data_IF_179400114325
#
_entry.id   IF_179400114325
#
_cell.length_a   1.000
_cell.length_b   1.000
_cell.length_c   1.000
_cell.angle_alpha   90.00
_cell.angle_beta   90.00
_cell.angle_gamma   90.00
#
_symmetry.space_group_name_H-M   'P 1'
#
loop_
_entity.id
_entity.type
_entity.pdbx_description
1 polymer ?
#
# COMPACT_ATOMS: atom_id res chain seq x y z
N UNK A 1 -11.03 12.61 22.75
CA UNK A 1 -11.74 13.09 21.03
C UNK A 1 -11.82 11.87 20.23
N UNK A 2 -12.80 11.39 19.70
CA UNK A 2 -12.73 10.45 19.09
C UNK A 2 -11.51 9.95 18.08
N UNK A 3 -11.30 8.87 18.22
CA UNK A 3 -10.00 8.57 16.54
C UNK A 3 -10.58 7.96 16.07
N UNK A 4 -10.83 8.64 14.66
CA UNK A 4 -10.84 7.98 13.46
C UNK A 4 -10.29 6.97 12.45
N UNK A 5 -10.64 6.20 12.21
CA UNK A 5 -10.08 5.33 11.08
C UNK A 5 -9.89 5.90 9.51
N UNK A 6 -9.08 6.12 8.52
CA UNK A 6 -8.69 6.30 7.49
C UNK A 6 -8.52 5.08 6.71
N UNK A 7 -8.93 4.43 5.63
CA UNK A 7 -8.29 4.15 4.75
C UNK A 7 -8.21 4.69 3.14
N UNK A 8 -6.93 4.26 2.61
CA UNK A 8 -6.82 4.92 1.21
C UNK A 8 -6.31 3.06 0.49
N UNK A 9 -6.96 3.02 -0.61
CA UNK A 9 -6.98 1.77 -1.43
C UNK A 9 -6.41 2.23 -3.08
N UNK A 10 -5.43 1.49 -3.10
CA UNK A 10 -5.11 1.69 -4.77
C UNK A 10 -4.87 0.16 -5.35
N UNK A 11 -4.77 -0.11 -7.04
CA UNK A 11 -4.13 -1.10 -7.12
C UNK A 11 -3.17 -0.97 -8.88
N UNK A 12 -2.53 -2.03 -8.79
CA UNK A 12 -1.16 -2.16 -9.88
C UNK A 12 -1.52 -3.39 -10.43
N UNK A 13 -1.12 -3.63 -12.05
CA UNK A 13 -1.25 -5.01 -12.82
C UNK A 13 -2.63 -5.07 -13.04
N UNK A 14 -3.91 -4.48 -13.35
CA UNK A 14 -5.11 -4.35 -13.44
C UNK A 14 -5.12 -4.46 -15.40
N UNK A 15 -4.12 -3.58 -16.01
CA UNK A 15 -3.98 -3.41 -17.28
C UNK A 15 -3.45 -4.42 -18.30
N UNK A 16 -2.08 -4.79 -17.56
CA UNK A 16 -0.85 -5.39 -18.44
C UNK A 16 -1.74 -6.80 -18.33
N UNK A 17 -1.38 -7.52 -19.70
CA UNK A 17 -1.80 -9.35 -19.43
C UNK A 17 -0.92 -10.18 -19.15
N UNK A 18 -0.21 -9.93 -18.37
CA UNK A 18 0.33 -10.90 -17.74
C UNK A 18 1.16 -10.34 -16.08
N UNK A 19 1.35 -11.27 -15.18
CA UNK A 19 1.96 -10.66 -13.61
C UNK A 19 1.06 -10.70 -12.49
N UNK A 20 0.50 -10.35 -11.69
CA UNK A 20 -0.13 -10.42 -10.46
C UNK A 20 -0.97 -9.39 -10.74
N UNK A 21 -2.03 -9.27 -10.30
CA UNK A 21 -2.72 -8.18 -10.06
C UNK A 21 -2.71 -8.01 -8.37
N UNK A 22 -2.21 -6.97 -7.68
CA UNK A 22 -1.56 -6.21 -6.87
C UNK A 22 -2.71 -5.11 -6.17
N UNK A 23 -3.50 -5.14 -5.45
CA UNK A 23 -3.87 -4.16 -4.06
C UNK A 23 -3.74 -3.74 -3.17
N UNK A 24 -3.49 -2.61 -2.87
CA UNK A 24 -3.02 -2.11 -1.87
C UNK A 24 -4.50 -1.29 -1.01
N UNK A 25 -4.25 -1.42 0.63
CA UNK A 25 -4.90 -0.82 1.34
C UNK A 25 -3.84 -0.44 2.41
N UNK A 26 -4.16 1.21 3.13
CA UNK A 26 -3.27 1.66 4.09
C UNK A 26 -4.17 1.46 5.00
N UNK A 27 -4.23 1.64 6.13
CA UNK A 27 -5.23 1.93 7.47
C UNK A 27 -4.47 2.92 8.28
N UNK A 28 -4.87 4.50 8.71
CA UNK A 28 -4.24 5.29 9.32
C UNK A 28 -5.36 5.84 10.13
N UNK A 29 -5.01 6.14 11.91
CA UNK A 29 -5.54 6.69 12.61
C UNK A 29 -5.17 8.28 13.45
N UNK A 30 -6.44 8.89 13.33
CA UNK A 30 -5.95 10.35 13.87
C UNK A 30 -7.30 10.75 14.90
N UNK A 31 -6.33 11.71 15.55
CA UNK A 31 -7.64 12.19 16.85
C UNK A 31 -7.85 13.38 16.23
N UNK A 32 -8.80 14.01 16.26
CA UNK A 32 -9.32 15.47 16.06
C UNK A 32 -9.18 15.90 14.76
N UNK A 33 -9.40 14.38 13.74
CA UNK A 33 -9.03 15.27 12.44
C UNK A 33 -10.47 14.58 11.78
N UNK A 34 -11.28 15.85 11.17
CA UNK A 34 -12.87 15.18 10.94
C UNK A 34 -13.13 14.55 9.41
N UNK A 35 -12.30 14.59 8.90
CA UNK A 35 -12.13 14.19 7.19
C UNK A 35 -10.84 13.62 6.55
N UNK A 36 -11.15 13.21 5.64
CA UNK A 36 -9.38 13.17 4.14
C UNK A 36 -8.83 14.12 3.92
N UNK A 37 -9.40 15.10 3.82
CA UNK A 37 -9.37 16.35 3.29
C UNK A 37 -8.18 16.98 5.01
N UNK A 38 -8.85 17.10 6.09
CA UNK A 38 -8.20 17.56 7.17
C UNK A 38 -6.69 16.67 7.18
N UNK A 39 -6.75 15.13 7.56
CA UNK A 39 -5.88 14.51 6.90
C UNK A 39 -4.67 14.76 6.05
N UNK A 40 -4.99 15.35 4.84
CA UNK A 40 -3.76 15.85 4.07
C UNK A 40 -3.42 16.92 4.36
N UNK A 41 -4.35 17.56 4.77
CA UNK A 41 -3.48 18.99 4.94
C UNK A 41 -2.65 18.50 6.07
N UNK A 42 -2.93 17.92 7.35
CA UNK A 42 -1.86 17.43 8.32
C UNK A 42 -0.78 16.75 8.04
N UNK A 43 -0.37 15.96 7.15
CA UNK A 43 -0.08 14.77 6.42
C UNK A 43 1.14 16.00 5.62
N UNK A 44 0.64 16.88 5.12
CA UNK A 44 1.40 17.39 4.22
C UNK A 44 2.88 18.36 4.72
N UNK A 45 2.50 18.37 6.35
CA UNK A 45 3.67 18.51 6.51
C UNK A 45 4.97 17.52 7.07
N UNK A 46 4.81 16.33 6.48
CA UNK A 46 5.77 15.48 6.63
C UNK A 46 5.50 14.48 5.02
N UNK A 47 5.17 14.85 4.08
CA UNK A 47 5.03 14.02 2.94
C UNK A 47 4.60 15.58 1.90
N UNK A 48 5.01 15.33 0.45
CA UNK A 48 5.08 16.25 -1.22
C UNK A 48 4.87 14.96 -1.69
N UNK A 49 3.67 15.65 -2.75
CA UNK A 49 3.80 15.43 -4.09
C UNK A 49 4.30 15.71 -5.37
N UNK A 50 5.20 16.48 -4.53
CA UNK A 50 6.34 17.30 -5.63
C UNK A 50 7.82 16.92 -5.46
N UNK A 51 8.59 16.24 -6.65
CA UNK A 51 9.80 16.46 -6.20
C UNK A 51 10.48 17.60 -6.17
N UNK A 52 11.62 17.90 -5.33
CA UNK A 52 12.05 18.96 -4.80
C UNK A 52 13.14 18.66 -4.18
N UNK A 53 14.40 19.79 -4.47
CA UNK A 53 15.59 18.93 -4.07
C UNK A 53 16.08 18.84 -2.93
N UNK A 54 15.75 20.01 -2.01
CA UNK A 54 16.01 20.46 -0.63
C UNK A 54 14.71 20.03 0.25
N UNK A 55 13.42 19.20 -0.15
CA UNK A 55 12.62 19.05 0.69
C UNK A 55 12.83 17.70 1.54
N UNK A 56 12.56 18.43 2.52
CA UNK A 56 12.62 17.84 3.63
C UNK A 56 11.57 16.70 4.27
N UNK A 57 10.24 16.76 3.13
CA UNK A 57 9.41 15.68 3.03
C UNK A 57 9.41 14.56 2.25
N UNK A 58 8.65 13.45 2.92
CA UNK A 58 8.99 12.11 2.16
C UNK A 58 8.49 12.42 0.90
N UNK A 59 8.79 11.79 -0.50
CA UNK A 59 7.86 12.08 -1.60
C UNK A 59 7.23 11.11 -1.99
N UNK A 60 6.06 10.90 -2.04
CA UNK A 60 4.98 10.09 -2.27
C UNK A 60 4.03 10.80 -3.27
N UNK A 61 3.85 10.44 -4.40
CA UNK A 61 3.09 10.64 -5.80
C UNK A 61 2.33 9.81 -6.40
N UNK A 62 1.48 9.69 -7.24
CA UNK A 62 1.36 8.90 -8.23
C UNK A 62 2.41 7.98 -8.78
N UNK A 63 2.47 6.69 -8.91
CA UNK A 63 3.51 5.80 -9.23
C UNK A 63 4.13 6.48 -10.30
N UNK A 64 3.19 6.14 -11.26
CA UNK A 64 4.05 7.01 -12.66
C UNK A 64 4.33 8.62 -12.91
N UNK A 65 4.36 9.57 -11.95
CA UNK A 65 4.86 10.48 -11.64
C UNK A 65 6.16 10.42 -10.89
N UNK A 66 6.34 9.35 -9.82
CA UNK A 66 7.75 9.03 -9.23
C UNK A 66 8.56 7.91 -10.33
N UNK A 67 7.70 7.08 -10.80
CA UNK A 67 8.91 6.10 -11.70
C UNK A 67 8.55 5.80 -13.00
N UNK A 68 9.90 6.43 -13.89
CA UNK A 68 9.37 5.21 -15.59
C UNK A 68 10.28 4.47 -15.43
N UNK A 69 10.05 3.61 -16.99
CA UNK A 69 10.45 2.07 -17.09
C UNK A 69 11.92 2.39 -17.00
N UNK A 70 13.00 1.80 -16.45
CA UNK A 70 14.20 2.14 -16.64
C UNK A 70 14.96 3.12 -15.57
N UNK A 71 14.06 4.04 -14.87
CA UNK A 71 14.57 5.12 -13.60
C UNK A 71 15.36 3.99 -12.66
N UNK A 72 15.21 4.43 -11.78
CA UNK A 72 15.75 3.85 -10.31
C UNK A 72 14.47 3.52 -9.72
N UNK A 73 14.62 2.66 -8.81
CA UNK A 73 13.51 2.31 -8.15
C UNK A 73 13.56 2.75 -6.52
N UNK A 74 14.36 3.45 -6.48
CA UNK A 74 14.79 4.41 -4.94
C UNK A 74 13.84 4.94 -4.55
N UNK A 75 13.06 6.05 -5.74
CA UNK A 75 12.42 6.98 -4.76
C UNK A 75 10.98 6.04 -4.29
N UNK A 76 10.86 4.45 -5.19
CA UNK A 76 9.27 3.93 -4.58
C UNK A 76 9.39 3.12 -3.17
N UNK A 77 11.11 2.48 -3.38
CA UNK A 77 11.31 1.74 -2.61
C UNK A 77 11.55 2.57 -0.82
N UNK A 78 12.39 3.58 -1.15
CA UNK A 78 12.48 4.40 0.06
C UNK A 78 11.25 4.53 0.83
N UNK A 79 10.23 5.32 0.33
CA UNK A 79 9.15 5.81 1.24
C UNK A 79 8.26 4.36 1.21
N UNK A 80 7.84 3.50 0.55
CA UNK A 80 7.41 2.19 0.99
C UNK A 80 8.19 1.48 2.25
N UNK A 81 9.60 1.48 2.05
CA UNK A 81 9.87 0.32 3.23
C UNK A 81 9.85 1.47 4.68
N UNK A 82 10.33 2.85 4.53
CA UNK A 82 10.08 3.58 5.34
C UNK A 82 9.03 3.50 6.41
N UNK A 83 7.16 3.77 5.46
CA UNK A 83 6.20 3.64 6.08
C UNK A 83 6.06 2.02 6.41
N UNK A 84 6.19 0.80 5.93
CA UNK A 84 6.30 -0.22 6.47
C UNK A 84 7.32 -0.37 7.75
N UNK A 85 8.45 0.05 8.11
CA UNK A 85 9.17 -0.01 9.37
C UNK A 85 8.40 0.57 10.27
N UNK A 86 7.75 1.52 10.21
CA UNK A 86 6.70 2.66 11.06
C UNK A 86 5.73 1.23 11.82
N UNK A 87 5.19 0.45 11.04
CA UNK A 87 4.22 -0.74 11.36
C UNK A 87 5.25 -2.12 11.70
N UNK A 88 6.39 -1.73 11.52
CA UNK A 88 7.42 -3.13 12.49
C UNK A 88 7.11 -4.24 11.24
N UNK A 89 7.19 -3.69 10.17
CA UNK A 89 7.43 -4.59 9.23
C UNK A 89 8.32 -4.57 8.36
N UNK A 90 10.03 -5.37 8.68
CA UNK A 90 10.70 -5.30 7.48
C UNK A 90 11.12 -6.98 7.01
N UNK A 91 11.54 -6.90 5.76
CA UNK A 91 12.16 -7.98 5.56
C UNK A 91 13.07 -7.56 4.41
N UNK A 92 13.84 -9.10 4.32
CA UNK A 92 15.00 -8.74 3.32
C UNK A 92 14.88 -9.25 2.09
N UNK A 93 13.61 -9.48 1.33
CA UNK A 93 13.22 -9.59 0.11
C UNK A 93 11.79 -10.14 -0.55
N UNK A 94 11.24 -9.71 -1.34
CA UNK A 94 10.39 -9.28 -1.76
C UNK A 94 9.28 -10.71 -1.69
N UNK A 95 9.65 -11.60 -1.34
CA UNK A 95 8.44 -13.17 -0.92
C UNK A 95 8.75 -12.83 0.84
N UNK A 96 9.23 -12.48 1.52
CA UNK A 96 9.22 -12.18 2.58
C UNK A 96 8.64 -10.68 2.87
N UNK A 97 8.66 -9.99 1.97
CA UNK A 97 8.08 -8.90 2.63
C UNK A 97 6.29 -9.36 2.04
N UNK A 98 6.19 -9.45 0.86
CA UNK A 98 4.72 -10.07 0.44
C UNK A 98 3.65 -11.24 1.62
N UNK A 99 5.04 -12.06 2.54
CA UNK A 99 4.25 -12.98 3.15
C UNK A 99 3.64 -11.99 4.60
N UNK A 100 4.38 -10.93 4.12
CA UNK A 100 4.18 -10.35 5.99
C UNK A 100 3.32 -9.15 5.37
N UNK A 101 2.73 -8.81 4.25
CA UNK A 101 1.95 -7.56 3.96
C UNK A 101 0.57 -8.19 3.77
N UNK A 102 0.71 -9.46 2.87
CA UNK A 102 -0.38 -10.55 2.72
C UNK A 102 -1.46 -11.20 3.74
N UNK A 103 -2.57 -11.50 3.08
CA UNK A 103 -3.28 -12.41 3.93
C UNK A 103 -2.63 -13.95 3.98
N UNK A 104 -3.25 -14.66 4.84
CA UNK A 104 -3.27 -16.43 4.75
C UNK A 104 -3.47 -16.82 3.47
N UNK A 105 -4.19 -16.30 2.78
CA UNK A 105 -4.48 -17.20 1.56
C UNK A 105 -2.88 -16.66 0.71
N UNK A 106 -2.61 -15.92 0.27
CA UNK A 106 -1.00 -16.00 0.31
C UNK A 106 -0.44 -17.10 -0.03
N UNK A 107 -0.21 -17.49 1.26
CA UNK A 107 0.75 -18.82 1.23
C UNK A 107 -0.33 -20.06 1.55
N UNK A 108 -1.21 -20.19 1.16
CA UNK A 108 -2.31 -21.17 0.66
C UNK A 108 -2.67 -21.74 -1.08
N UNK A 109 -2.72 -20.09 -1.84
CA UNK A 109 -2.59 -20.32 -2.94
C UNK A 109 -1.53 -20.79 -3.97
N UNK A 110 -1.21 -21.46 -4.33
CA UNK A 110 -0.55 -22.76 -5.24
C UNK A 110 0.43 -21.79 -5.92
N UNK A 111 1.11 -22.23 -6.07
CA UNK A 111 2.64 -22.23 -6.31
C UNK A 111 2.48 -21.07 -7.44
N UNK A 112 3.13 -19.70 -7.00
CA UNK A 112 3.35 -18.75 -7.71
C UNK A 112 4.09 -19.34 -9.56
N UNK A 113 4.09 -18.47 -10.75
CA UNK A 113 4.41 -19.52 -11.86
C UNK A 113 6.20 -19.23 -11.44
N UNK A 114 6.71 -19.85 -12.51
CA UNK A 114 7.79 -20.40 -12.28
C UNK A 114 8.70 -19.35 -12.16
N UNK A 115 8.66 -18.51 -12.23
CA UNK A 115 9.13 -16.75 -12.62
C UNK A 115 9.11 -16.12 -11.65
N UNK A 116 8.57 -16.63 -10.04
CA UNK A 116 8.29 -16.02 -9.01
C UNK A 116 8.81 -17.05 -7.86
N UNK A 117 9.66 -17.82 -8.39
CA UNK A 117 10.60 -18.73 -7.13
C UNK A 117 11.07 -17.73 -6.05
N UNK A 118 11.01 -18.54 -4.48
CA UNK A 118 11.65 -17.57 -3.67
C UNK A 118 13.26 -18.26 -3.76
N UNK A 119 14.33 -17.37 -3.03
CA UNK A 119 13.86 -16.03 -2.74
C UNK A 119 13.85 -14.94 -3.99
N UNK A 120 13.00 -14.15 -4.03
CA UNK A 120 13.16 -13.26 -4.93
C UNK A 120 14.19 -12.03 -4.92
N UNK A 121 14.06 -11.29 -5.93
CA UNK A 121 15.05 -9.79 -5.27
C UNK A 121 15.34 -9.60 -3.79
N UNK A 122 16.38 -9.40 -2.97
CA UNK A 122 16.73 -8.64 -2.32
C UNK A 122 16.00 -6.78 -1.84
N UNK A 123 15.40 -6.89 -0.42
CA UNK A 123 15.15 -5.83 0.04
C UNK A 123 16.13 -5.00 0.71
N UNK A 124 16.82 -3.74 0.51
CA UNK A 124 16.42 -3.26 -0.65
C UNK A 124 17.19 -3.57 -1.63
N UNK A 125 16.62 -3.25 -3.09
CA UNK A 125 17.05 -3.33 -4.28
C UNK A 125 17.69 -2.32 -4.81
N UNK A 126 17.91 -0.76 -4.41
CA UNK A 126 18.21 0.43 -4.63
C UNK A 126 18.51 1.55 -3.81
N UNK A 127 18.23 0.97 -3.18
CA UNK A 127 18.74 2.18 -1.82
C UNK A 127 19.39 1.31 -0.85
N UNK A 128 20.11 2.46 0.13
CA UNK A 128 20.69 1.67 0.60
C UNK A 128 19.96 1.25 2.49
N UNK A 129 20.44 0.82 2.80
CA UNK A 129 19.72 0.49 4.54
C UNK A 129 19.50 1.93 5.95
N UNK A 130 20.66 2.35 5.64
CA UNK A 130 21.42 3.57 5.97
C UNK A 130 20.16 4.86 5.61
N UNK A 131 19.83 5.32 4.34
CA UNK A 131 19.18 6.04 3.73
C UNK A 131 17.39 5.83 4.57
N UNK A 132 17.03 4.27 4.44
CA UNK A 132 15.98 4.14 4.56
C UNK A 132 15.67 4.16 6.06
N UNK A 133 16.66 4.09 6.72
CA UNK A 133 16.23 4.50 8.42
C UNK A 133 16.65 5.90 8.60
N UNK A 134 17.08 6.65 7.86
CA UNK A 134 17.23 8.30 8.19
C UNK A 134 15.67 8.50 7.91
N UNK A 135 14.77 8.05 7.24
CA UNK A 135 13.56 7.78 6.99
C UNK A 135 12.52 8.02 7.91
N UNK A 136 13.05 6.47 8.92
CA UNK A 136 12.10 5.85 9.71
C UNK A 136 12.22 6.79 10.59
N UNK A 137 13.60 6.86 11.00
CA UNK A 137 13.66 7.83 12.37
C UNK A 137 13.41 9.61 11.80
N UNK A 138 12.92 9.77 11.27
CA UNK A 138 12.25 11.08 10.71
C UNK A 138 10.57 11.32 10.44
N UNK A 139 10.20 10.00 9.96
CA UNK A 139 9.04 9.82 9.73
C UNK A 139 7.81 8.70 11.16
N UNK A 140 8.85 8.44 11.75
CA UNK A 140 7.62 8.29 12.84
C UNK A 140 7.39 9.22 14.12
N UNK A 141 8.15 9.99 14.40
CA UNK A 141 8.25 11.55 15.25
C UNK A 141 7.20 12.38 14.31
N UNK A 142 7.42 12.77 13.24
CA UNK A 142 6.69 13.56 12.36
C UNK A 142 5.77 13.12 12.27
N UNK A 143 4.89 11.97 11.79
CA UNK A 143 3.49 11.32 12.11
C UNK A 143 2.38 11.76 13.41
N UNK A 144 3.53 11.52 14.76
CA UNK A 144 3.44 10.95 16.07
C UNK A 144 3.06 13.20 16.46
N UNK A 145 3.99 13.85 15.80
CA UNK A 145 3.36 15.54 16.26
C UNK A 145 2.11 15.50 15.67
N UNK A 146 1.73 14.94 14.60
CA UNK A 146 0.95 15.81 13.90
C UNK A 146 -0.32 14.66 13.86
N UNK A 147 -0.37 14.33 15.30
CA UNK A 147 -1.23 13.32 15.95
C UNK A 147 -1.65 12.09 14.69
N UNK A 148 -1.10 11.61 13.80
CA UNK A 148 -1.71 10.58 12.91
C UNK A 148 -0.42 9.68 13.00
N UNK A 149 -1.35 8.09 12.90
CA UNK A 149 -0.68 6.99 13.24
C UNK A 149 -0.87 6.30 11.95
N UNK A 150 -0.01 5.66 10.87
CA UNK A 150 0.00 4.29 9.97
C UNK A 150 0.30 2.96 10.94
N UNK A 151 -1.51 2.69 10.54
CA UNK A 151 -1.54 1.42 11.90
C UNK A 151 -1.23 -0.29 11.34
N UNK A 152 -1.83 -0.06 9.57
CA UNK A 152 -1.83 -1.39 8.61
C UNK A 152 -1.21 -0.87 7.16
N UNK A 153 -0.16 -1.52 6.90
CA UNK A 153 -0.41 -1.90 5.17
C UNK A 153 -0.70 -3.25 4.65
N UNK A 154 -1.50 -3.05 4.03
CA UNK A 154 -2.45 -5.09 3.83
C UNK A 154 -2.45 -5.07 2.56
N UNK A 155 -2.06 -5.99 1.58
CA UNK A 155 -1.76 -6.60 0.47
C UNK A 155 -2.23 -8.11 0.04
N UNK A 156 -3.28 -7.72 -1.53
CA UNK A 156 -4.26 -8.66 -2.17
C UNK A 156 -2.80 -8.81 -3.34
N UNK A 157 -2.54 -10.27 -3.22
CA UNK A 157 -1.67 -10.22 -4.53
C UNK A 157 -2.67 -11.49 -5.25
N UNK A 158 -3.34 -11.34 -6.90
CA UNK A 158 -4.14 -11.99 -6.92
C UNK A 158 -2.97 -12.73 -8.43
N UNK A 159 -2.73 -13.64 -8.37
CA UNK A 159 -1.77 -14.75 -9.69
C UNK A 159 -2.62 -14.75 -11.06
N UNK A 160 -2.23 -14.70 -12.07
CA UNK A 160 -2.94 -14.73 -13.43
C UNK A 160 -4.06 -16.51 -13.40
N UNK A 161 -3.26 -17.48 -12.65
CA UNK A 161 -4.31 -19.02 -12.55
C UNK A 161 -5.53 -18.34 -11.57
N UNK A 162 -5.59 -17.42 -10.59
CA UNK A 162 -6.27 -17.58 -9.46
C UNK A 162 -7.26 -16.16 -10.10
N UNK A 163 -6.78 -14.95 -10.61
CA UNK A 163 -6.85 -14.29 -11.19
C UNK A 163 -7.98 -14.61 -12.12
N UNK A 164 -7.69 -15.62 -13.62
CA UNK A 164 -8.92 -16.33 -14.44
C UNK A 164 -9.53 -17.25 -13.98
N UNK A 165 -9.58 -17.62 -12.75
CA UNK A 165 -10.60 -17.77 -12.21
C UNK A 165 -11.27 -17.77 -11.86
N UNK A 166 -11.64 -16.60 -11.22
CA UNK A 166 -12.20 -15.42 -10.18
C UNK A 166 -12.80 -14.50 -11.48
N UNK A 167 -12.17 -14.32 -12.29
CA UNK A 167 -12.79 -13.74 -13.80
C UNK A 167 -14.34 -14.45 -14.32
N UNK A 168 -13.70 -16.16 -14.41
CA UNK A 168 -14.98 -17.01 -15.13
C UNK A 168 -16.06 -16.74 -13.68
N UNK A 169 -15.87 -16.64 -12.31
CA UNK A 169 -16.84 -17.49 -11.68
C UNK A 169 -17.44 -15.61 -11.60
N UNK A 170 -17.09 -14.69 -11.69
CA UNK A 170 -17.49 -13.34 -11.36
C UNK A 170 -17.98 -12.95 -12.73
N UNK A 171 -18.03 -13.34 -13.82
CA UNK A 171 -18.38 -12.73 -14.91
C UNK A 171 -17.33 -11.01 -15.52
N UNK A 172 -16.51 -10.76 -14.64
CA UNK A 172 -15.87 -9.53 -15.06
C UNK A 172 -14.56 -9.27 -13.99
N UNK A 173 -13.62 -8.68 -14.90
CA UNK A 173 -12.25 -8.26 -13.86
C UNK A 173 -12.83 -7.25 -12.97
N UNK A 174 -13.75 -6.43 -13.28
CA UNK A 174 -13.89 -5.01 -12.64
C UNK A 174 -14.50 -5.88 -11.05
N UNK A 175 -15.58 -6.75 -11.04
CA UNK A 175 -16.03 -7.92 -10.06
C UNK A 175 -14.87 -8.27 -9.23
N UNK A 176 -14.08 -8.82 -9.98
CA UNK A 176 -12.61 -9.33 -8.87
C UNK A 176 -11.64 -8.12 -8.38
N UNK A 177 -11.83 -6.77 -8.76
CA UNK A 177 -11.01 -5.94 -8.42
C UNK A 177 -11.68 -5.15 -7.29
N UNK A 178 -13.26 -4.86 -7.15
CA UNK A 178 -13.97 -4.34 -6.27
C UNK A 178 -13.88 -5.36 -5.06
N UNK A 179 -14.22 -6.93 -5.19
CA UNK A 179 -14.05 -7.48 -4.17
C UNK A 179 -13.17 -7.67 -3.26
N UNK A 180 -11.38 -8.15 -3.99
CA UNK A 180 -10.21 -7.32 -3.59
C UNK A 180 -9.99 -6.37 -2.74
N UNK A 181 -10.49 -5.42 -3.48
CA UNK A 181 -10.30 -3.84 -2.45
C UNK A 181 -11.53 -3.92 -1.36
N UNK A 182 -12.94 -4.42 -1.35
CA UNK A 182 -13.79 -4.69 -0.24
C UNK A 182 -13.26 -5.52 0.89
N UNK A 183 -12.88 -6.60 0.15
CA UNK A 183 -12.13 -7.29 1.00
C UNK A 183 -11.20 -6.82 2.45
N UNK A 184 -10.23 -6.45 1.70
CA UNK A 184 -9.32 -5.49 2.19
C UNK A 184 -9.45 -4.21 3.63
N UNK A 185 -11.04 -3.66 2.90
CA UNK A 185 -11.59 -2.50 3.41
C UNK A 185 -12.39 -2.86 4.78
N UNK A 186 -12.92 -4.44 4.42
CA UNK A 186 -13.54 -4.99 5.57
C UNK A 186 -12.54 -5.61 6.88
N UNK A 187 -11.47 -6.51 6.37
CA UNK A 187 -9.99 -7.00 7.48
C UNK A 187 -9.58 -5.16 8.13
N UNK A 188 -9.52 -4.33 7.30
CA UNK A 188 -8.62 -3.01 8.21
C UNK A 188 -10.01 -3.01 9.32
N UNK A 189 -11.35 -2.80 9.02
CA UNK A 189 -12.48 -2.55 9.78
C UNK A 189 -12.27 -3.04 10.87
N UNK A 190 -12.77 -4.12 10.55
CA UNK A 190 -12.88 -5.62 11.42
C UNK A 190 -11.94 -4.92 12.58
N UNK A 191 -10.33 -4.84 12.52
CA UNK A 191 -9.57 -4.97 13.07
C UNK A 191 -9.29 -3.65 14.41
N UNK A 192 -10.29 -2.60 14.07
CA UNK A 192 -9.88 -1.08 14.20
C UNK A 192 -11.23 -1.46 15.28
N UNK A 193 -10.89 -0.75 16.26
CA UNK A 193 -12.45 -0.67 17.74
C UNK A 193 -13.35 0.39 17.52
N UNK A 194 -14.52 0.45 18.01
CA UNK A 194 -15.70 1.44 17.17
C UNK A 194 -15.20 2.95 17.31
N UNK A 195 -16.09 3.59 16.11
CA UNK A 195 -15.02 4.72 15.91
C UNK A 195 -15.59 4.98 14.49
N UNK A 196 -16.02 6.48 13.99
CA UNK A 196 -16.01 6.85 12.18
C UNK A 196 -14.75 6.05 11.63
N UNK A 197 -15.34 5.02 10.71
CA UNK A 197 -14.31 5.13 9.72
C UNK A 197 -15.02 5.48 7.97
N UNK A 198 -13.62 6.26 7.67
CA UNK A 198 -13.21 6.88 5.99
C UNK A 198 -12.45 5.95 5.09
N UNK A 199 -13.06 5.79 3.75
CA UNK A 199 -13.00 5.20 2.70
C UNK A 199 -12.48 6.09 1.92
N UNK A 200 -11.31 5.42 1.64
CA UNK A 200 -10.70 6.35 0.07
C UNK A 200 -10.43 5.53 -1.08
N UNK A 201 -11.00 4.95 -2.36
CA UNK A 201 -10.36 4.55 -3.23
C UNK A 201 -11.23 4.65 -4.70
N UNK A 202 -10.52 4.21 -5.25
CA UNK A 202 -9.92 4.62 -6.94
C UNK A 202 -11.33 4.36 -7.66
N UNK A 203 -11.87 4.52 -8.63
CA UNK A 203 -13.23 4.24 -9.31
C UNK A 203 -13.01 3.17 -10.34
N UNK A 204 -13.23 2.04 -9.93
CA UNK A 204 -13.22 0.37 -10.46
C UNK A 204 -14.22 0.32 -11.61
N UNK A 205 -13.71 0.65 -12.63
CA UNK A 205 -14.32 0.57 -13.76
C UNK A 205 -15.08 1.69 -14.62
N UNK A 206 -15.21 1.63 -15.80
CA UNK A 206 -16.10 2.92 -16.59
C UNK A 206 -17.73 2.96 -16.54
N UNK A 207 -18.06 2.23 -15.68
CA UNK A 207 -19.56 2.08 -15.27
C UNK A 207 -20.48 2.77 -14.18
N UNK A 208 -20.50 4.15 -14.19
CA UNK A 208 -21.46 4.91 -13.22
C UNK A 208 -23.37 3.96 -13.74
N UNK A 209 -23.26 3.26 -11.85
CA UNK A 209 -25.07 3.00 -11.98
C UNK A 209 -24.94 3.42 -10.48
#
# INVERSE_FOLDING_TARGET
MTQRLFIGTDEAGYGPNLGPLVVAATAWTAAGIADCSELWQVLERVITDRKRTDDRRLWIADSKAVYNSGDSLEALEVPVQALLRTTGVAAADIHGLMSAVSDSRFRQTGRPEPWHQPPGPALPTDSSEEHITEWVDLLGPALGHVGVRLCRIAVRIIFPQEFNQLVEATGSKGAVLSDATLQLVRQLTDQHADGPVQVICDKHGGRNR
#
